data_IF_416755167476
#
_entry.id   IF_416755167476
#
_cell.length_a   1.000
_cell.length_b   1.000
_cell.length_c   1.000
_cell.angle_alpha   90.00
_cell.angle_beta   90.00
_cell.angle_gamma   90.00
#
_symmetry.space_group_name_H-M   'P 1'
#
loop_
_entity.id
_entity.type
_entity.pdbx_description
1 polymer ?
#
# COMPACT_ATOMS: atom_id res chain seq x y z
N UNK A 1 49.91 6.04 -47.81
CA UNK A 1 49.48 4.41 -47.37
C UNK A 1 48.27 4.28 -46.49
N UNK A 2 47.03 4.34 -46.93
CA UNK A 2 45.69 4.55 -46.20
C UNK A 2 45.63 3.08 -45.27
N UNK A 3 46.49 3.29 -44.02
CA UNK A 3 46.11 1.49 -43.83
C UNK A 3 44.48 1.85 -43.39
N UNK A 4 43.70 0.62 -43.95
CA UNK A 4 42.81 0.27 -43.94
C UNK A 4 42.31 -0.46 -42.12
N UNK A 5 41.49 0.66 -41.22
CA UNK A 5 40.53 -0.04 -39.91
C UNK A 5 40.04 -1.26 -40.27
N UNK A 6 40.34 -2.74 -39.58
CA UNK A 6 39.18 -3.72 -39.92
C UNK A 6 38.60 -3.36 -39.27
N UNK A 7 37.49 -3.41 -40.24
CA UNK A 7 35.85 -3.32 -39.57
C UNK A 7 35.51 -4.38 -38.64
N UNK A 8 36.29 -5.10 -38.55
CA UNK A 8 35.83 -6.63 -37.90
C UNK A 8 36.03 -5.91 -36.14
N UNK A 9 36.87 -5.29 -36.11
CA UNK A 9 37.50 -4.76 -34.68
C UNK A 9 36.95 -3.77 -34.28
N UNK A 10 36.37 -2.48 -35.06
CA UNK A 10 35.62 -1.61 -35.13
C UNK A 10 34.15 -2.14 -34.34
N UNK A 11 33.85 -3.30 -35.19
CA UNK A 11 32.26 -4.15 -34.89
C UNK A 11 32.56 -4.15 -33.17
N UNK A 12 33.69 -5.31 -33.12
CA UNK A 12 33.55 -6.16 -32.00
C UNK A 12 34.06 -5.24 -30.62
N UNK A 13 34.45 -4.05 -30.66
CA UNK A 13 34.79 -3.26 -29.75
C UNK A 13 32.94 -1.70 -29.48
N UNK A 14 32.83 -1.60 -30.48
CA UNK A 14 31.54 -1.34 -30.65
C UNK A 14 30.21 -2.24 -29.64
N UNK A 15 30.24 -3.61 -29.82
CA UNK A 15 29.50 -4.57 -29.62
C UNK A 15 29.96 -5.28 -28.24
N UNK A 16 31.02 -5.12 -27.44
CA UNK A 16 31.58 -4.83 -26.45
C UNK A 16 31.44 -3.88 -25.55
N UNK A 17 31.45 -2.92 -26.07
CA UNK A 17 31.19 -1.25 -25.14
C UNK A 17 29.77 -1.59 -24.90
N UNK A 18 28.88 -1.60 -25.98
CA UNK A 18 27.30 -1.79 -25.29
C UNK A 18 26.95 -2.48 -24.38
N UNK A 19 27.45 -3.77 -24.49
CA UNK A 19 27.06 -4.51 -23.75
C UNK A 19 27.87 -4.29 -21.91
N UNK A 20 28.95 -3.31 -21.97
CA UNK A 20 29.30 -3.36 -20.76
C UNK A 20 28.24 -2.14 -20.50
N UNK A 21 28.45 -1.11 -21.26
CA UNK A 21 27.54 -0.19 -20.94
C UNK A 21 25.55 -0.74 -20.05
N UNK A 22 25.11 -2.16 -21.28
CA UNK A 22 23.89 -2.35 -20.68
C UNK A 22 23.97 -2.94 -19.04
N UNK A 23 25.21 -3.40 -18.51
CA UNK A 23 24.78 -4.00 -17.36
C UNK A 23 25.32 -3.02 -16.02
N UNK A 24 25.85 -1.90 -16.69
CA UNK A 24 26.25 -0.70 -15.55
C UNK A 24 24.88 0.02 -15.30
N UNK A 25 23.66 -0.44 -16.35
CA UNK A 25 22.38 0.36 -16.27
C UNK A 25 21.29 -0.51 -15.76
N UNK A 26 22.14 -1.66 -15.08
CA UNK A 26 21.05 -2.69 -15.39
C UNK A 26 21.03 -2.50 -13.36
N UNK A 27 19.83 -1.72 -12.80
CA UNK A 27 19.57 -1.89 -11.58
C UNK A 27 18.54 -2.66 -11.07
N UNK A 28 19.02 -4.00 -10.01
CA UNK A 28 18.27 -4.63 -9.54
C UNK A 28 16.83 -4.51 -8.88
N UNK A 29 15.67 -4.32 -9.77
CA UNK A 29 14.24 -4.30 -9.54
C UNK A 29 14.09 -5.51 -8.57
N UNK A 30 14.16 -5.19 -6.90
CA UNK A 30 13.54 -5.92 -5.88
C UNK A 30 11.88 -6.31 -5.85
N UNK A 31 11.72 -7.30 -7.06
CA UNK A 31 9.94 -7.84 -6.71
C UNK A 31 9.51 -7.88 -5.12
N UNK A 32 8.39 -7.47 -4.33
CA UNK A 32 8.33 -7.94 -3.48
C UNK A 32 7.70 -9.56 -3.06
N UNK A 33 8.51 -9.46 -2.01
CA UNK A 33 8.42 -11.16 -1.67
C UNK A 33 7.71 -11.27 -0.31
N UNK A 34 7.59 -12.22 0.32
CA UNK A 34 6.88 -13.01 1.12
C UNK A 34 5.03 -12.21 1.19
N UNK A 35 5.52 -11.59 2.31
CA UNK A 35 3.53 -10.48 2.66
C UNK A 35 3.71 -8.99 2.45
N UNK A 36 5.31 -8.82 1.58
CA UNK A 36 4.99 -7.10 1.39
C UNK A 36 3.72 -6.93 0.57
N UNK A 37 3.21 -5.72 1.08
CA UNK A 37 2.17 -5.22 -0.06
C UNK A 37 1.13 -5.47 0.35
N UNK A 38 1.02 -7.01 1.33
CA UNK A 38 -0.70 -7.23 1.66
C UNK A 38 -1.24 -6.68 2.86
N UNK A 39 -1.97 -7.19 3.41
CA UNK A 39 -3.08 -6.17 4.37
C UNK A 39 -2.82 -7.11 5.45
N UNK A 40 -3.06 -6.61 6.54
CA UNK A 40 -3.25 -7.70 8.05
C UNK A 40 -4.06 -6.95 8.76
N UNK A 41 -4.61 -7.37 9.68
CA UNK A 41 -5.98 -6.74 10.28
C UNK A 41 -5.95 -8.64 11.26
N UNK A 42 -6.12 -7.43 12.76
CA UNK A 42 -6.80 -7.82 13.84
C UNK A 42 -7.81 -7.27 14.67
N UNK A 43 -8.16 -7.99 15.70
CA UNK A 43 -9.72 -7.70 16.08
C UNK A 43 -9.70 -6.47 17.54
N UNK A 44 -10.50 -5.90 18.08
CA UNK A 44 -10.63 -5.25 19.08
C UNK A 44 -10.33 -3.69 18.98
N UNK A 45 -10.55 -2.93 17.75
CA UNK A 45 -11.08 -1.47 18.12
C UNK A 45 -12.78 -1.43 18.22
N UNK A 46 -12.58 -0.85 19.31
CA UNK A 46 -14.09 -0.09 19.04
C UNK A 46 -14.40 0.92 18.48
N UNK A 47 -15.09 1.04 17.38
CA UNK A 47 -15.71 2.13 17.20
C UNK A 47 -17.51 2.24 17.25
N UNK A 48 -18.01 3.59 17.98
CA UNK A 48 -19.47 3.44 18.28
C UNK A 48 -19.70 2.44 18.85
N UNK A 49 -19.31 1.42 19.76
CA UNK A 49 -19.56 0.05 20.41
C UNK A 49 -19.70 -0.81 19.40
N UNK A 50 -18.90 -0.86 18.58
CA UNK A 50 -19.26 -2.35 17.61
C UNK A 50 -17.90 -2.66 17.71
N UNK A 51 -17.25 -3.49 17.96
CA UNK A 51 -16.06 -4.84 17.85
C UNK A 51 -15.74 -4.69 16.37
N UNK A 52 -14.89 -3.45 15.87
CA UNK A 52 -14.10 -3.31 14.63
C UNK A 52 -12.65 -3.83 14.72
N UNK A 53 -12.31 -4.35 13.48
CA UNK A 53 -10.68 -4.59 13.35
C UNK A 53 -9.64 -3.34 12.74
N UNK A 54 -8.69 -3.84 13.37
CA UNK A 54 -7.25 -2.59 13.00
C UNK A 54 -6.83 -3.56 11.68
N UNK A 55 -6.48 -2.51 10.70
CA UNK A 55 -5.74 -2.46 9.49
C UNK A 55 -4.38 -2.07 9.42
N UNK A 56 -3.23 -2.58 8.53
CA UNK A 56 -2.27 -2.57 8.39
C UNK A 56 -2.02 -3.22 7.37
N UNK A 57 -0.89 -2.59 6.37
CA UNK A 57 0.00 -3.08 4.95
C UNK A 57 1.21 -3.52 5.85
N UNK A 58 1.36 -5.09 5.30
CA UNK A 58 2.87 -5.82 5.56
C UNK A 58 4.05 -4.80 4.68
N UNK A 59 4.88 -3.94 5.66
CA UNK A 59 6.35 -3.48 4.90
C UNK A 59 7.25 -4.29 4.67
N UNK A 60 7.39 -5.36 5.39
CA UNK A 60 8.66 -6.48 5.50
C UNK A 60 7.72 -7.69 4.85
N UNK A 61 8.89 -8.88 4.48
CA UNK A 61 8.17 -9.84 4.01
C UNK A 61 7.44 -11.14 5.12
N UNK A 62 8.37 -10.45 6.50
CA UNK A 62 7.83 -11.52 7.69
C UNK A 62 7.56 -10.34 9.01
N UNK A 63 7.34 -10.76 9.70
CA UNK A 63 7.27 -10.33 10.95
C UNK A 63 8.47 -10.42 11.57
N UNK A 64 9.22 -10.10 12.49
CA UNK A 64 10.33 -10.66 13.65
C UNK A 64 10.20 -9.57 15.07
N UNK A 65 10.65 -9.75 16.16
CA UNK A 65 10.75 -9.04 17.17
C UNK A 65 11.32 -7.40 17.23
N UNK A 66 11.90 -7.17 16.05
CA UNK A 66 13.43 -6.41 16.09
C UNK A 66 12.62 -5.24 15.10
N UNK A 67 11.98 -5.91 14.32
CA UNK A 67 11.54 -4.95 12.78
C UNK A 67 10.28 -3.95 13.15
N UNK A 68 9.98 -3.14 11.59
CA UNK A 68 8.69 -2.47 12.00
C UNK A 68 7.98 -2.76 10.39
N UNK A 69 7.53 -4.51 10.69
CA UNK A 69 6.96 -4.80 9.86
C UNK A 69 5.51 -3.97 9.35
N UNK A 70 4.74 -3.54 9.35
CA UNK A 70 4.44 -2.77 8.91
C UNK A 70 3.56 -1.20 8.91
N UNK A 71 2.88 -0.67 8.01
CA UNK A 71 2.75 0.82 7.98
C UNK A 71 1.39 0.67 8.10
N UNK A 72 0.90 1.20 9.24
CA UNK A 72 -0.93 1.75 9.81
C UNK A 72 -0.81 3.19 10.63
N UNK A 73 -2.25 3.67 10.66
CA UNK A 73 -2.62 4.92 10.90
C UNK A 73 -3.34 3.73 12.74
N UNK A 74 -3.04 4.62 13.74
CA UNK A 74 -3.38 4.45 14.62
C UNK A 74 -4.08 5.43 15.79
N UNK A 75 -5.36 5.31 16.53
CA UNK A 75 -5.94 6.05 17.44
C UNK A 75 -4.82 6.54 18.08
N UNK A 76 -4.42 7.53 18.62
CA UNK A 76 -3.31 7.92 19.87
C UNK A 76 -1.94 8.02 19.07
N UNK A 77 -1.82 7.34 17.98
CA UNK A 77 -0.78 7.97 17.34
C UNK A 77 -1.09 9.77 16.80
N UNK A 78 -0.04 10.04 15.84
CA UNK A 78 -0.27 11.82 15.44
C UNK A 78 -0.23 11.11 13.64
N UNK A 79 -0.03 10.48 13.54
CA UNK A 79 0.05 10.06 11.86
C UNK A 79 0.21 8.89 11.56
N UNK A 80 0.31 8.31 10.28
CA UNK A 80 0.62 7.27 9.37
C UNK A 80 2.23 6.85 9.77
N UNK A 81 2.10 5.45 10.00
CA UNK A 81 3.91 5.32 10.43
C UNK A 81 4.33 4.16 10.19
N UNK A 82 5.37 3.10 10.28
CA UNK A 82 5.90 2.29 10.32
C UNK A 82 5.48 1.89 12.08
N UNK A 83 5.04 0.05 12.39
CA UNK A 83 4.84 -0.18 13.74
C UNK A 83 5.48 -1.07 13.40
N UNK A 84 6.01 -1.80 15.05
CA UNK A 84 6.07 -2.95 15.42
C UNK A 84 5.18 -3.80 14.92
N UNK A 85 5.07 -5.39 15.38
CA UNK A 85 4.32 -6.40 15.41
C UNK A 85 3.57 -5.98 16.46
N UNK A 86 4.02 -6.18 17.93
CA UNK A 86 3.48 -6.11 19.21
C UNK A 86 2.72 -4.21 18.94
N UNK A 87 2.74 -3.54 18.48
CA UNK A 87 2.48 -2.29 18.51
C UNK A 87 1.10 -2.75 17.74
N UNK A 88 1.11 -3.49 16.42
CA UNK A 88 -0.17 -3.66 15.64
C UNK A 88 -0.90 -4.15 16.40
N UNK A 89 -0.87 -5.60 17.06
CA UNK A 89 -1.57 -6.54 17.78
C UNK A 89 -2.05 -6.10 18.63
N UNK A 90 -1.37 -4.54 20.00
CA UNK A 90 -1.79 -4.28 20.67
C UNK A 90 -2.56 -5.30 21.98
N UNK A 91 -1.61 -6.29 22.14
CA UNK A 91 -2.51 -7.83 23.00
C UNK A 91 -3.78 -8.69 22.21
N UNK A 92 -4.46 -8.25 20.90
CA UNK A 92 -5.91 -8.78 20.55
C UNK A 92 -4.94 -9.53 19.44
N UNK A 93 -6.03 -10.63 18.92
CA UNK A 93 -6.57 -11.41 17.78
C UNK A 93 -5.84 -11.06 16.23
N UNK A 94 -4.51 -11.26 15.95
CA UNK A 94 -4.66 -11.42 14.63
C UNK A 94 -5.82 -12.23 13.94
N UNK A 95 -6.12 -11.73 12.85
CA UNK A 95 -7.56 -11.94 11.92
C UNK A 95 -6.90 -12.83 10.55
N UNK A 96 -5.71 -12.64 10.25
CA UNK A 96 -5.43 -12.97 8.89
C UNK A 96 -4.44 -11.76 7.93
N UNK A 97 -3.62 -12.90 7.26
CA UNK A 97 -3.04 -11.50 5.93
C UNK A 97 -3.76 -11.78 4.74
N UNK A 98 -4.22 -10.58 4.16
CA UNK A 98 -4.97 -10.57 3.05
C UNK A 98 -4.80 -9.68 1.95
N UNK A 99 -5.13 -10.22 0.36
CA UNK A 99 -4.85 -9.33 -0.92
C UNK A 99 -5.75 -9.08 -1.49
N UNK A 100 -5.88 -7.99 -2.74
CA UNK A 100 -7.01 -7.57 -3.39
C UNK A 100 -7.49 -9.03 -3.80
N UNK A 101 -8.89 -8.97 -4.52
CA UNK A 101 -9.68 -10.11 -5.26
C UNK A 101 -8.89 -10.54 -6.39
N UNK A 102 -8.48 -9.62 -7.09
CA UNK A 102 -7.66 -9.48 -8.07
C UNK A 102 -6.27 -9.77 -7.66
N UNK A 103 -5.80 -11.19 -7.62
CA UNK A 103 -4.18 -11.68 -7.39
C UNK A 103 -3.44 -10.31 -7.73
N UNK A 104 -2.54 -9.45 -7.01
CA UNK A 104 -1.75 -8.40 -7.66
C UNK A 104 -0.38 -9.40 -7.93
N UNK A 105 0.79 -8.99 -9.07
CA UNK A 105 1.67 -9.26 -9.17
C UNK A 105 2.98 -9.05 -7.65
N UNK A 106 3.94 -9.13 -8.06
CA UNK A 106 4.95 -8.91 -6.77
C UNK A 106 5.35 -7.54 -7.37
N UNK A 107 5.62 -6.95 -8.61
CA UNK A 107 5.69 -5.50 -8.74
C UNK A 107 4.66 -4.59 -8.00
N UNK A 108 3.45 -4.68 -8.58
CA UNK A 108 2.33 -4.06 -7.98
C UNK A 108 1.99 -4.26 -6.48
N UNK A 109 2.71 -5.17 -5.86
CA UNK A 109 2.73 -5.14 -4.46
C UNK A 109 4.08 -4.03 -4.09
N UNK A 110 5.19 -3.97 -4.72
CA UNK A 110 5.57 -2.55 -4.58
C UNK A 110 5.56 -1.48 -5.00
N UNK A 111 4.51 -1.33 -5.86
CA UNK A 111 3.54 0.19 -5.83
C UNK A 111 2.69 0.47 -4.70
N UNK A 112 2.40 -0.91 -4.36
CA UNK A 112 0.87 -0.56 -2.91
C UNK A 112 2.00 0.15 -1.98
N UNK A 113 3.36 -0.75 -1.79
CA UNK A 113 4.43 -0.25 -0.75
C UNK A 113 4.91 1.09 -0.93
N UNK A 114 5.27 1.61 -2.12
CA UNK A 114 5.56 2.80 -2.98
C UNK A 114 4.36 3.87 -1.94
N UNK A 115 3.15 3.39 -2.77
CA UNK A 115 2.25 4.23 -1.74
C UNK A 115 2.07 4.60 -0.65
N UNK A 116 1.52 2.84 -0.02
CA UNK A 116 1.66 3.68 1.73
C UNK A 116 3.26 4.04 2.43
N UNK A 117 4.31 4.28 1.55
CA UNK A 117 5.75 5.28 2.22
C UNK A 117 5.35 6.77 1.86
N UNK A 118 4.90 6.86 0.65
CA UNK A 118 4.40 8.24 0.79
C UNK A 118 3.46 8.87 1.68
N UNK A 119 2.00 7.97 2.47
CA UNK A 119 1.55 8.28 3.42
C UNK A 119 2.19 8.51 4.64
N UNK A 120 3.60 7.57 5.14
CA UNK A 120 4.15 8.39 6.09
C UNK A 120 4.74 9.49 5.88
N UNK A 121 5.39 9.46 4.79
CA UNK A 121 6.34 10.74 4.62
C UNK A 121 5.23 12.02 4.58
N UNK A 122 4.12 12.19 4.50
CA UNK A 122 3.39 13.18 4.25
C UNK A 122 2.70 13.66 5.76
N UNK A 123 2.96 12.23 6.57
CA UNK A 123 2.79 12.20 7.78
C UNK A 123 1.21 12.28 7.89
N UNK A 124 0.76 11.39 7.60
CA UNK A 124 -1.18 11.64 7.74
C UNK A 124 -1.48 11.31 8.67
N UNK A 125 -2.51 12.54 9.64
CA UNK A 125 -2.80 12.29 10.72
C UNK A 125 -4.27 11.10 10.32
N UNK A 126 -4.08 10.62 12.01
CA UNK A 126 -5.66 9.66 12.41
C UNK A 126 -6.70 10.20 12.02
N UNK A 127 -7.98 9.76 11.86
CA UNK A 127 -9.33 9.82 11.91
C UNK A 127 -10.34 8.34 11.78
N UNK A 128 -11.53 8.52 12.45
CA UNK A 128 -12.25 7.45 12.61
C UNK A 128 -13.34 8.15 11.47
N UNK A 129 -13.28 8.38 10.86
CA UNK A 129 -14.86 8.85 10.23
C UNK A 129 -14.80 8.47 9.00
N UNK A 130 -13.54 8.96 8.51
CA UNK A 130 -13.38 8.77 6.70
C UNK A 130 -12.07 7.11 6.49
N UNK A 131 -12.02 6.53 5.52
CA UNK A 131 -11.37 6.03 5.27
C UNK A 131 -9.93 6.99 4.41
N UNK A 132 -10.14 8.02 3.81
CA UNK A 132 -9.28 8.82 3.11
C UNK A 132 -10.18 10.77 3.44
N UNK A 133 -9.97 10.71 4.24
CA UNK A 133 -10.12 12.56 4.26
C UNK A 133 -9.61 13.38 3.59
N UNK A 134 -10.28 14.43 2.79
CA UNK A 134 -9.77 15.67 1.74
C UNK A 134 -10.98 16.65 1.37
N UNK A 135 -10.10 17.91 1.36
CA UNK A 135 -10.91 18.85 0.84
C UNK A 135 -11.25 18.57 -0.65
N UNK A 136 -12.57 18.70 -0.89
CA UNK A 136 -12.87 18.25 -2.08
C UNK A 136 -12.79 19.93 -2.83
N UNK A 137 -13.00 20.72 -2.35
CA UNK A 137 -13.08 22.14 -3.02
C UNK A 137 -11.64 22.51 -3.68
N UNK A 138 -10.30 21.83 -3.14
CA UNK A 138 -9.27 21.83 -2.92
C UNK A 138 -8.32 21.10 -3.77
N UNK A 139 -8.79 19.81 -3.80
CA UNK A 139 -8.23 18.55 -4.17
C UNK A 139 -8.16 18.29 -6.00
N UNK A 140 -7.15 17.87 -6.38
CA UNK A 140 -7.16 17.67 -7.80
C UNK A 140 -7.71 16.60 -8.36
N UNK A 141 -7.94 16.14 -9.49
CA UNK A 141 -8.78 15.47 -10.07
C UNK A 141 -8.65 13.66 -9.07
N UNK A 142 -7.42 13.35 -8.91
CA UNK A 142 -6.77 12.57 -7.97
C UNK A 142 -6.21 12.98 -6.74
N UNK A 143 -6.65 12.58 -5.68
CA UNK A 143 -5.82 13.15 -4.45
C UNK A 143 -4.94 12.14 -4.24
N UNK A 144 -3.34 13.08 -4.35
CA UNK A 144 -2.48 12.88 -3.81
C UNK A 144 -2.34 12.79 -2.48
N UNK A 145 -1.16 11.69 -1.88
CA UNK A 145 -1.17 11.57 -0.34
C UNK A 145 -1.12 12.95 0.30
N UNK A 146 -0.07 13.94 -0.66
CA UNK A 146 0.04 15.40 0.65
C UNK A 146 -1.38 16.10 0.18
N UNK A 147 -2.40 15.86 -0.28
CA UNK A 147 -3.97 16.42 -0.34
C UNK A 147 -5.25 15.10 0.90
N UNK A 148 -4.45 14.58 1.64
CA UNK A 148 -5.02 13.46 2.36
C UNK A 148 -5.02 14.76 3.69
N UNK A 149 -6.14 15.16 4.28
CA UNK A 149 -5.72 15.96 6.00
C UNK A 149 -5.42 14.84 6.70
N UNK A 150 -6.88 13.53 6.33
CA UNK A 150 -6.44 12.69 7.66
C UNK A 150 -7.28 11.10 7.02
N UNK A 151 -6.58 10.12 7.97
CA UNK A 151 -7.35 8.73 7.65
C UNK A 151 -7.17 7.74 8.24
N UNK A 152 -8.25 6.78 8.23
CA UNK A 152 -8.21 5.46 9.01
C UNK A 152 -7.36 4.42 8.69
N UNK A 153 -7.19 3.86 9.62
CA UNK A 153 -6.59 2.74 9.60
C UNK A 153 -6.41 1.99 8.50
N UNK A 154 -8.00 0.99 7.87
CA UNK A 154 -8.29 0.65 6.52
C UNK A 154 -8.03 1.64 5.78
N UNK A 155 -8.09 3.28 5.37
CA UNK A 155 -7.66 3.62 4.43
C UNK A 155 -6.73 3.58 4.18
N UNK A 156 -5.33 3.21 4.79
CA UNK A 156 -3.90 3.07 4.60
C UNK A 156 -4.24 1.56 3.23
N UNK A 157 -4.89 1.05 3.60
CA UNK A 157 -4.85 -0.61 2.69
C UNK A 157 -5.50 0.04 1.66
N UNK A 158 -6.78 0.40 1.82
CA UNK A 158 -7.64 0.50 0.51
C UNK A 158 -6.60 1.99 -0.62
N UNK A 159 -6.32 3.17 0.37
CA UNK A 159 -5.91 3.89 -0.96
C UNK A 159 -4.42 3.22 -1.41
N UNK A 160 -3.52 2.50 -0.72
CA UNK A 160 -2.80 2.06 -1.48
C UNK A 160 -3.07 1.13 -2.48
N UNK A 161 -3.97 0.19 -2.45
CA UNK A 161 -4.41 -0.91 -3.64
C UNK A 161 -5.25 0.09 -4.58
N UNK A 162 -5.99 1.16 -4.35
CA UNK A 162 -7.18 1.95 -5.11
C UNK A 162 -6.08 2.95 -6.11
N UNK A 163 -5.08 3.42 -5.23
CA UNK A 163 -4.13 4.06 -6.00
C UNK A 163 -3.47 3.00 -7.38
N UNK A 164 -3.37 1.81 -7.08
CA UNK A 164 -2.87 1.14 -8.27
C UNK A 164 -3.89 0.33 -8.78
N UNK A 165 -4.96 0.46 -8.44
CA UNK A 165 -5.86 0.08 -9.82
C UNK A 165 -6.71 -1.16 -8.62
N UNK A 166 -6.41 -1.78 -7.92
CA UNK A 166 -7.08 -2.30 -7.23
C UNK A 166 -8.05 -2.43 -6.13
N UNK A 167 -9.52 -2.48 -6.58
CA UNK A 167 -10.26 -2.15 -5.96
C UNK A 167 -10.86 -3.13 -4.68
N UNK A 168 -11.02 -2.36 -3.29
CA UNK A 168 -11.37 -2.95 -2.01
C UNK A 168 -13.14 -2.60 -2.02
N UNK A 169 -13.51 -1.65 -1.75
CA UNK A 169 -14.62 -1.29 -1.92
C UNK A 169 -15.59 -0.58 -3.15
N UNK A 170 -16.91 -0.56 -2.68
CA UNK A 170 -17.52 -0.09 -3.66
C UNK A 170 -18.02 -0.69 -4.83
N UNK A 171 -18.85 -0.12 -5.62
CA UNK A 171 -19.59 -0.22 -7.21
C UNK A 171 -18.60 0.35 -7.98
N UNK A 172 -18.75 0.17 -9.43
CA UNK A 172 -18.08 1.00 -10.46
C UNK A 172 -17.51 2.36 -10.36
N UNK A 173 -19.00 3.07 -9.47
CA UNK A 173 -18.61 4.39 -9.59
C UNK A 173 -17.62 5.18 -8.55
N UNK A 174 -17.95 4.45 -7.07
CA UNK A 174 -17.52 4.83 -5.98
C UNK A 174 -16.47 4.00 -5.11
N UNK A 175 -16.01 3.06 -6.12
CA UNK A 175 -15.07 2.28 -5.80
C UNK A 175 -13.49 2.92 -5.30
N UNK A 176 -13.44 3.95 -6.01
CA UNK A 176 -11.42 4.33 -5.92
C UNK A 176 -11.89 5.70 -4.74
N UNK A 177 -11.32 5.37 -3.78
CA UNK A 177 -11.22 6.58 -2.97
C UNK A 177 -10.18 7.74 -3.35
N UNK A 178 -9.21 7.08 -4.23
CA UNK A 178 -8.27 7.96 -4.94
C UNK A 178 -8.63 8.97 -5.91
N UNK A 179 -9.84 8.90 -6.57
CA UNK A 179 -10.55 9.84 -7.36
C UNK A 179 -11.34 10.50 -6.26
N UNK A 180 -11.39 12.44 -6.72
CA UNK A 180 -11.78 13.50 -5.79
C UNK A 180 -13.24 13.31 -6.18
N UNK A 181 -14.16 13.37 -5.24
CA UNK A 181 -15.45 13.42 -5.33
C UNK A 181 -16.18 13.63 -4.04
N UNK A 182 -17.13 14.49 -3.71
CA UNK A 182 -17.39 14.40 -2.40
C UNK A 182 -18.57 12.97 -2.30
N UNK A 183 -19.31 12.48 -3.04
CA UNK A 183 -19.87 11.21 -3.25
C UNK A 183 -18.85 10.17 -3.15
N UNK A 184 -17.89 9.97 -3.38
CA UNK A 184 -16.63 9.06 -3.35
C UNK A 184 -16.33 9.12 -1.88
N UNK A 185 -16.18 10.16 -1.30
CA UNK A 185 -15.14 10.12 -0.13
C UNK A 185 -16.37 9.80 0.93
N UNK A 186 -18.36 10.04 0.51
CA UNK A 186 -18.97 9.74 1.86
C UNK A 186 -19.52 8.57 1.70
N UNK A 187 -19.51 7.86 0.44
CA UNK A 187 -19.49 6.40 0.12
C UNK A 187 -18.68 5.59 1.05
N UNK A 188 -17.20 6.48 1.59
CA UNK A 188 -16.00 5.48 2.30
C UNK A 188 -16.06 6.16 3.29
N UNK A 189 -16.86 6.29 4.06
CA UNK A 189 -16.75 6.60 5.28
C UNK A 189 -17.92 5.86 6.37
N UNK A 190 -17.74 5.80 7.67
CA UNK A 190 -18.12 5.85 8.98
C UNK A 190 -18.01 3.86 8.80
N UNK A 191 -19.74 3.66 8.97
CA UNK A 191 -20.13 2.28 9.14
C UNK A 191 -19.84 1.27 7.61
N UNK A 192 -19.96 2.12 6.39
CA UNK A 192 -20.82 1.68 5.67
C UNK A 192 -19.29 1.19 5.12
N UNK A 193 -18.23 0.86 5.28
CA UNK A 193 -16.94 -0.29 4.79
C UNK A 193 -16.33 0.06 6.71
N UNK A 194 -15.97 -0.82 6.69
CA UNK A 194 -14.86 -0.80 7.93
C UNK A 194 -13.65 -2.11 7.52
N UNK A 195 -13.06 -1.88 8.22
CA UNK A 195 -11.65 -3.36 8.66
C UNK A 195 -12.52 -4.29 8.46
N UNK A 196 -13.29 -4.97 8.78
CA UNK A 196 -13.83 -5.85 9.12
C UNK A 196 -14.64 -6.30 7.76
N UNK A 197 -15.27 -5.17 7.22
CA UNK A 197 -16.28 -5.82 6.02
C UNK A 197 -15.31 -5.74 4.51
N UNK A 198 -14.00 -4.62 4.49
CA UNK A 198 -13.12 -5.12 4.27
C UNK A 198 -12.77 -6.33 3.65
N UNK A 199 -11.81 -6.80 5.08
CA UNK A 199 -11.45 -8.12 4.94
C UNK A 199 -12.40 -9.44 4.67
N UNK A 200 -13.57 -9.36 5.05
CA UNK A 200 -14.00 -10.50 5.14
C UNK A 200 -15.06 -10.44 3.86
N UNK A 201 -15.51 -9.24 3.08
CA UNK A 201 -16.59 -9.33 1.93
C UNK A 201 -15.43 -8.92 0.33
N UNK A 202 -14.18 -7.88 0.96
CA UNK A 202 -13.74 -7.76 -0.41
C UNK A 202 -12.52 -8.50 -0.76
N UNK A 203 -11.74 -8.70 0.17
CA UNK A 203 -10.74 -9.28 0.08
C UNK A 203 -10.72 -10.63 0.25
N UNK A 204 -9.57 -11.22 -0.63
CA UNK A 204 -8.99 -12.69 -0.26
C UNK A 204 -7.80 -13.11 0.09
N UNK A 205 -8.59 -13.62 1.59
CA UNK A 205 -7.48 -14.33 2.59
C UNK A 205 -6.53 -15.46 2.14
N UNK A 206 -5.11 -15.15 2.43
CA UNK A 206 -4.35 -15.81 2.23
C UNK A 206 -3.78 -16.66 2.99
N UNK A 207 -4.03 -16.25 4.45
CA UNK A 207 -3.61 -17.04 5.45
C UNK A 207 -3.99 -16.51 6.99
N UNK A 208 -4.49 -17.50 7.97
CA UNK A 208 -4.71 -17.07 9.28
C UNK A 208 -3.27 -16.94 10.12
N UNK A 209 -2.30 -17.84 9.69
CA UNK A 209 -0.86 -17.55 10.63
C UNK A 209 -0.34 -16.24 10.21
N UNK A 210 0.15 -16.35 11.24
CA UNK A 210 1.20 -14.65 11.26
C UNK A 210 2.30 -14.84 10.42
N UNK A 211 2.69 -13.65 9.77
CA UNK A 211 3.16 -13.72 8.59
C UNK A 211 4.67 -13.44 8.31
#
# INVERSE_FOLDING_TARGET
MVTMIPWKRIFITTAVALLLASAAFASPAYAATGNQGYAVYRNGVIVAGVDQWHAALMSLPHWNSGSLPVIHARSGSNWVQYGTWPEFTDGKTYQGTYRPKVAPTSAARDDFLYVARRLVDERIPYNLAYQVYYDTGTAGTWVEPAEITSMRCDGVVEYAYEWCGYRVYGNSTYWDVTKAGWLSREHHSGTAVTPRIQAQSYLTKITASLP
#
